data_IF_104288035076
#
_entry.id   IF_104288035076
#
_cell.length_a   1.000
_cell.length_b   1.000
_cell.length_c   1.000
_cell.angle_alpha   90.00
_cell.angle_beta   90.00
_cell.angle_gamma   90.00
#
_symmetry.space_group_name_H-M   'P 1'
#
loop_
_entity.id
_entity.type
_entity.pdbx_description
1 polymer ?
#
# COMPACT_ATOMS: atom_id res chain seq x y z
N UNK A 1 9.81 -11.50 -1.02
CA UNK A 1 8.74 -10.73 -0.17
C UNK A 1 7.63 -10.38 -2.02
N UNK A 2 6.98 -10.68 -1.71
CA UNK A 2 6.38 -9.74 -3.30
C UNK A 2 5.09 -8.97 -2.37
N UNK A 3 5.06 -7.53 -3.20
CA UNK A 3 4.70 -6.56 -2.43
C UNK A 3 3.84 -5.73 -4.22
N UNK A 4 2.82 -6.23 -4.12
CA UNK A 4 1.60 -5.14 -4.92
C UNK A 4 1.00 -3.96 -4.62
N UNK A 5 1.00 -2.82 -4.87
CA UNK A 5 0.48 -1.88 -4.40
C UNK A 5 -1.02 -1.67 -5.51
N UNK A 6 -2.04 -2.20 -4.77
CA UNK A 6 -3.12 -1.61 -5.54
C UNK A 6 -3.75 -0.30 -5.63
N UNK A 7 -4.31 -0.01 -6.54
CA UNK A 7 -4.91 1.62 -6.52
C UNK A 7 -5.94 2.14 -7.77
N UNK A 8 -6.54 2.85 -6.71
CA UNK A 8 -7.82 3.70 -7.90
C UNK A 8 -7.54 4.78 -8.44
N UNK A 9 -7.03 4.45 -9.93
CA UNK A 9 -6.75 5.78 -10.66
C UNK A 9 -5.23 5.95 -11.21
N UNK A 10 -5.02 6.84 -12.08
CA UNK A 10 -3.53 6.74 -12.93
C UNK A 10 -2.70 8.04 -12.24
N UNK A 11 -1.39 7.64 -12.48
CA UNK A 11 -0.42 8.93 -11.95
C UNK A 11 -0.60 9.84 -12.93
N UNK A 12 -1.45 11.11 -12.54
CA UNK A 12 -1.32 11.96 -14.05
C UNK A 12 0.11 13.05 -14.60
N UNK A 13 0.21 13.34 -13.42
CA UNK A 13 1.29 14.25 -13.07
C UNK A 13 2.46 14.08 -13.23
N UNK A 14 3.76 14.45 -13.88
CA UNK A 14 5.25 13.70 -14.23
C UNK A 14 5.52 13.82 -13.22
N UNK A 15 6.12 14.72 -11.91
CA UNK A 15 6.63 15.09 -10.77
C UNK A 15 6.00 13.77 -10.28
N UNK A 16 4.53 12.99 -10.19
CA UNK A 16 4.23 12.15 -9.02
C UNK A 16 4.93 10.85 -9.74
N UNK A 17 4.82 10.38 -11.15
CA UNK A 17 5.13 9.49 -11.96
C UNK A 17 7.13 9.50 -11.74
N UNK A 18 7.49 10.25 -11.79
CA UNK A 18 8.73 10.21 -11.08
C UNK A 18 8.85 9.95 -10.11
N UNK A 19 8.56 10.38 -8.91
CA UNK A 19 9.13 10.14 -7.36
C UNK A 19 8.48 8.70 -7.30
N UNK A 20 7.64 8.11 -8.08
CA UNK A 20 7.18 6.87 -8.28
C UNK A 20 8.29 6.00 -8.43
N UNK A 21 8.64 6.04 -9.56
CA UNK A 21 9.86 5.46 -9.87
C UNK A 21 11.42 5.12 -9.38
N UNK A 22 11.53 6.64 -8.68
CA UNK A 22 12.69 6.81 -7.60
C UNK A 22 12.37 5.58 -6.31
N UNK A 23 11.64 5.45 -5.59
CA UNK A 23 10.99 4.78 -4.88
C UNK A 23 10.64 3.10 -5.37
N UNK A 24 10.10 3.04 -6.50
CA UNK A 24 9.90 1.22 -6.98
C UNK A 24 11.67 1.25 -7.31
N UNK A 25 12.59 1.90 -7.85
CA UNK A 25 13.72 1.65 -8.14
C UNK A 25 14.72 1.11 -6.66
N UNK A 26 14.30 1.99 -5.59
CA UNK A 26 15.18 1.71 -4.38
C UNK A 26 14.63 0.54 -3.71
N UNK A 27 13.13 0.30 -3.84
CA UNK A 27 12.47 -0.44 -3.32
C UNK A 27 13.15 -2.19 -3.71
N UNK A 28 13.51 -2.09 -5.13
CA UNK A 28 13.96 -3.29 -5.91
C UNK A 28 14.99 -4.29 -5.20
N UNK A 29 15.57 -3.35 -4.40
CA UNK A 29 16.93 -4.27 -3.79
C UNK A 29 16.07 -5.05 -2.71
N UNK A 30 14.77 -4.65 -2.17
CA UNK A 30 14.08 -5.30 -1.14
C UNK A 30 13.35 -6.51 -1.50
N UNK A 31 12.24 -6.15 -2.80
CA UNK A 31 11.34 -6.58 -2.34
C UNK A 31 10.98 -6.76 -4.16
N UNK A 32 10.13 -7.87 -4.55
CA UNK A 32 9.34 -7.75 -5.90
C UNK A 32 7.98 -6.81 -6.21
N UNK A 33 8.34 -5.71 -6.44
CA UNK A 33 7.53 -4.82 -6.27
C UNK A 33 6.54 -4.69 -7.49
N UNK A 34 4.80 -4.29 -7.31
CA UNK A 34 4.39 -4.32 -8.72
C UNK A 34 3.18 -3.56 -8.37
N UNK A 35 3.01 -2.19 -9.17
CA UNK A 35 1.64 -1.24 -8.81
C UNK A 35 0.78 -1.59 -9.75
N UNK A 36 -0.17 -1.82 -9.44
CA UNK A 36 -1.38 -2.13 -10.25
C UNK A 36 -2.37 -1.01 -10.23
N UNK A 37 -2.56 -0.09 -11.28
CA UNK A 37 -3.51 0.97 -11.28
C UNK A 37 -5.03 0.42 -12.12
N UNK A 38 -5.76 0.22 -11.30
CA UNK A 38 -7.35 0.39 -12.12
C UNK A 38 -8.12 1.48 -12.20
N UNK A 39 -8.81 1.07 -12.85
CA UNK A 39 -9.72 2.56 -13.54
C UNK A 39 -11.21 2.77 -12.13
N UNK A 40 -11.03 4.40 -12.35
CA UNK A 40 -11.65 5.50 -11.30
C UNK A 40 -13.23 4.52 -11.90
N UNK A 41 -14.39 4.20 -11.06
CA UNK A 41 -15.89 3.48 -11.20
C UNK A 41 -16.33 4.60 -10.77
N UNK A 42 -17.71 4.43 -10.83
CA UNK A 42 -18.91 5.21 -10.24
C UNK A 42 -19.26 5.44 -8.81
N UNK A 43 -18.99 4.49 -8.08
CA UNK A 43 -18.52 4.47 -6.34
C UNK A 43 -17.40 3.49 -6.28
N UNK A 44 -17.16 3.63 -4.87
CA UNK A 44 -16.52 2.97 -4.01
C UNK A 44 -16.80 1.05 -4.68
N UNK A 45 -18.06 0.88 -4.49
CA UNK A 45 -18.55 -0.47 -4.84
C UNK A 45 -18.09 -1.15 -5.78
N UNK A 46 -18.04 -0.59 -7.11
CA UNK A 46 -17.96 -0.79 -8.33
C UNK A 46 -16.32 -0.78 -8.54
N UNK A 47 -16.03 0.15 -7.68
CA UNK A 47 -14.06 -0.18 -7.25
C UNK A 47 -13.83 -1.08 -6.89
N UNK A 48 -14.41 -1.40 -5.99
CA UNK A 48 -14.45 -2.53 -5.07
C UNK A 48 -14.73 -3.98 -5.74
N UNK A 49 -15.58 -4.33 -6.74
CA UNK A 49 -15.46 -5.43 -6.92
C UNK A 49 -14.45 -5.54 -8.53
N UNK A 50 -13.72 -4.71 -8.88
CA UNK A 50 -12.90 -4.81 -9.67
C UNK A 50 -11.66 -4.95 -8.91
N UNK A 51 -11.20 -4.40 -7.26
CA UNK A 51 -9.98 -5.10 -6.26
C UNK A 51 -10.29 -6.63 -5.98
N UNK A 52 -11.39 -6.96 -5.69
CA UNK A 52 -11.76 -7.93 -5.37
C UNK A 52 -11.24 -9.37 -6.23
N UNK A 53 -11.41 -9.00 -7.48
CA UNK A 53 -10.87 -9.93 -8.43
C UNK A 53 -9.44 -9.87 -8.67
N UNK A 54 -8.87 -9.04 -8.37
CA UNK A 54 -7.60 -9.12 -8.59
C UNK A 54 -7.26 -10.04 -7.32
N UNK A 55 -7.80 -10.17 -5.83
CA UNK A 55 -6.91 -10.77 -5.16
C UNK A 55 -7.20 -12.49 -4.85
N UNK A 56 -6.34 -12.57 -4.43
CA UNK A 56 -5.93 -14.64 -4.31
C UNK A 56 -6.00 -14.30 -2.76
N UNK A 57 -6.67 -15.78 -2.38
CA UNK A 57 -6.96 -16.30 -1.41
C UNK A 57 -5.70 -16.24 -0.01
N UNK A 58 -4.38 -16.21 -0.73
CA UNK A 58 -2.92 -16.99 0.17
C UNK A 58 -3.00 -15.18 0.31
N UNK A 59 -3.04 -14.17 -0.44
CA UNK A 59 -2.46 -12.54 0.21
C UNK A 59 -3.07 -12.11 1.23
N UNK A 60 -1.95 -11.80 1.55
CA UNK A 60 -1.95 -10.86 3.12
C UNK A 60 -2.46 -9.40 2.60
N UNK A 61 -3.42 -8.83 2.96
CA UNK A 61 -4.15 -7.75 1.95
C UNK A 61 -4.40 -6.69 3.59
N UNK A 62 -3.44 -5.86 2.93
CA UNK A 62 -3.79 -4.08 4.16
C UNK A 62 -4.20 -3.21 3.11
N UNK A 63 -5.76 -3.18 3.89
CA UNK A 63 -5.80 -1.50 3.36
C UNK A 63 -5.52 -0.40 3.65
N UNK A 64 -5.54 0.73 3.19
CA UNK A 64 -5.35 2.02 3.81
C UNK A 64 -7.01 2.77 3.71
N UNK A 65 -7.15 3.03 4.90
CA UNK A 65 -8.12 3.50 5.27
C UNK A 65 -7.94 4.83 6.37
N UNK A 66 -8.64 5.90 6.93
CA UNK A 66 -9.06 7.00 7.34
C UNK A 66 -8.82 6.33 9.31
N UNK A 67 -10.08 5.44 9.02
CA UNK A 67 -10.57 4.85 10.44
C UNK A 67 -9.62 3.49 10.77
N UNK A 68 -8.64 3.53 10.00
CA UNK A 68 -8.07 2.24 10.10
C UNK A 68 -7.15 2.28 11.51
N UNK A 69 -5.91 1.21 12.04
CA UNK A 69 -5.12 1.05 12.80
C UNK A 69 -4.16 2.34 12.82
N UNK A 70 -3.75 3.43 12.96
CA UNK A 70 -2.56 4.36 13.13
C UNK A 70 -1.34 2.95 13.80
N UNK A 71 -0.38 3.63 13.14
CA UNK A 71 1.00 3.20 12.99
C UNK A 71 1.99 3.60 13.04
N UNK A 72 3.18 3.41 13.84
CA UNK A 72 4.50 4.31 13.42
C UNK A 72 5.05 3.69 12.16
N UNK A 73 5.81 4.71 11.91
CA UNK A 73 6.98 3.99 11.11
C UNK A 73 7.83 2.42 11.68
N UNK A 74 8.48 2.43 12.43
CA UNK A 74 8.60 1.14 13.23
C UNK A 74 7.46 0.04 13.28
N UNK A 75 6.56 0.36 13.87
CA UNK A 75 5.59 -0.26 13.73
C UNK A 75 5.13 -1.06 12.52
N UNK A 76 5.08 -0.45 11.58
CA UNK A 76 4.50 -0.81 9.89
C UNK A 76 6.29 -1.41 9.81
N UNK A 77 7.28 -1.38 9.74
CA UNK A 77 8.43 -1.96 9.81
C UNK A 77 8.18 -3.65 10.61
N UNK A 78 7.87 -3.51 11.69
CA UNK A 78 7.64 -4.90 12.45
C UNK A 78 6.64 -5.93 11.40
N UNK A 79 5.79 -4.81 11.48
CA UNK A 79 4.79 -5.75 10.95
C UNK A 79 5.15 -6.32 9.48
N UNK A 80 5.82 -5.81 8.54
CA UNK A 80 6.52 -6.11 7.43
C UNK A 80 7.39 -7.48 7.64
N UNK A 81 8.24 -7.41 9.01
CA UNK A 81 9.16 -8.25 9.08
C UNK A 81 8.58 -9.50 9.39
N UNK A 82 7.42 -9.41 10.69
CA UNK A 82 7.00 -10.91 11.12
C UNK A 82 5.71 -11.27 10.07
N UNK A 83 5.33 -10.33 8.94
CA UNK A 83 4.90 -11.40 7.90
C UNK A 83 5.40 -12.35 6.93
N UNK A 84 7.17 -11.89 6.74
CA UNK A 84 8.22 -12.35 6.07
C UNK A 84 8.48 -13.62 6.95
N UNK A 85 8.69 -13.67 8.61
CA UNK A 85 8.91 -14.69 9.15
C UNK A 85 7.76 -15.97 9.56
N UNK A 86 6.63 -15.30 9.36
CA UNK A 86 5.10 -15.98 8.92
C UNK A 86 5.44 -17.00 8.02
N UNK A 87 5.77 -16.93 7.04
CA UNK A 87 5.89 -16.95 5.60
C UNK A 87 5.04 -16.27 4.85
N UNK A 88 4.50 -15.69 5.16
CA UNK A 88 3.13 -14.46 4.03
C UNK A 88 4.14 -13.27 3.30
N UNK A 89 4.41 -13.88 1.87
CA UNK A 89 5.16 -13.52 1.43
C UNK A 89 4.26 -12.80 -0.06
N UNK A 90 3.04 -13.14 0.39
CA UNK A 90 2.75 -12.17 -0.98
C UNK A 90 1.54 -11.10 -0.30
N UNK A 91 1.93 -9.94 -0.84
CA UNK A 91 1.55 -8.87 0.24
C UNK A 91 0.63 -7.69 -0.88
N UNK A 92 -0.29 -7.55 -0.43
CA UNK A 92 -1.73 -6.43 -1.47
C UNK A 92 -1.78 -5.48 -0.63
N UNK A 93 -0.99 -4.15 -0.76
CA UNK A 93 -1.78 -2.63 -0.04
C UNK A 93 -2.71 -2.21 -1.01
N UNK A 94 -3.77 -1.86 -0.10
CA UNK A 94 -5.06 -1.10 -1.30
C UNK A 94 -5.70 0.20 -1.02
N UNK A 95 -4.97 0.82 -1.72
CA UNK A 95 -5.50 2.34 -2.08
C UNK A 95 -6.42 3.00 -2.88
N UNK A 96 -7.58 3.39 -2.07
CA UNK A 96 -8.68 3.75 -2.85
C UNK A 96 -8.97 4.95 -3.43
N UNK A 97 -10.11 5.45 -3.96
CA UNK A 97 -10.29 6.45 -4.92
C UNK A 97 -10.47 7.54 -3.83
N UNK A 98 -10.71 8.89 -4.03
CA UNK A 98 -11.55 9.83 -3.99
C UNK A 98 -12.46 9.67 -2.61
N UNK A 99 -13.37 8.61 -3.07
CA UNK A 99 -14.65 8.23 -2.25
C UNK A 99 -14.46 7.11 -1.15
N UNK A 100 -12.94 7.09 -1.07
CA UNK A 100 -12.41 5.42 -0.08
C UNK A 100 -12.23 3.97 -0.51
N UNK A 101 -12.93 3.65 0.18
CA UNK A 101 -12.88 1.66 0.38
C UNK A 101 -14.06 1.36 0.24
N UNK A 102 -14.53 0.44 -0.49
CA UNK A 102 -16.33 0.00 0.03
C UNK A 102 -15.98 -1.01 1.41
N UNK A 103 -16.51 -1.43 2.05
CA UNK A 103 -17.30 -2.35 2.65
C UNK A 103 -16.83 -3.62 2.22
N UNK A 104 -16.89 -4.53 1.28
CA UNK A 104 -16.26 -5.24 1.46
C UNK A 104 -15.29 -5.73 0.48
N UNK A 105 -14.35 -4.45 0.63
CA UNK A 105 -13.09 -4.31 0.49
C UNK A 105 -12.48 -4.37 1.95
N UNK A 106 -12.88 -3.58 2.64
CA UNK A 106 -12.29 -3.14 4.28
C UNK A 106 -13.09 -4.90 4.76
N UNK A 107 -13.84 -5.75 4.70
CA UNK A 107 -13.87 -6.64 5.56
C UNK A 107 -13.07 -8.19 4.64
N UNK A 108 -12.48 -7.45 3.59
CA UNK A 108 -11.46 -8.37 3.10
C UNK A 108 -9.92 -8.19 3.69
N UNK A 109 -9.76 -7.14 3.79
CA UNK A 109 -8.38 -6.76 4.21
C UNK A 109 -7.72 -7.67 5.76
N UNK A 110 -6.43 -7.73 6.03
CA UNK A 110 -6.04 -8.95 6.93
C UNK A 110 -5.74 -7.80 7.82
N UNK A 111 -5.78 -6.48 7.30
CA UNK A 111 -5.31 -5.11 8.31
C UNK A 111 -5.57 -3.80 7.93
N UNK A 112 -6.22 -3.24 8.49
CA UNK A 112 -6.63 -1.88 8.10
C UNK A 112 -5.86 -0.48 8.65
N UNK A 113 -5.09 0.15 7.90
CA UNK A 113 -3.81 0.89 8.89
C UNK A 113 -4.09 2.59 8.12
N UNK A 114 -4.01 3.01 8.95
CA UNK A 114 -3.92 4.98 8.76
C UNK A 114 -2.96 5.18 8.67
N UNK A 115 -2.85 6.18 8.32
CA UNK A 115 -1.57 7.00 7.77
C UNK A 115 -1.73 8.31 8.72
N UNK A 116 -2.55 9.00 8.63
CA UNK A 116 -3.16 9.96 9.45
C UNK A 116 -4.80 10.40 9.26
N UNK A 117 -5.14 11.41 9.94
CA UNK A 117 -6.59 11.78 10.48
C UNK A 117 -6.90 12.59 9.34
N UNK A 118 -5.51 13.42 8.61
CA UNK A 118 -5.99 13.93 7.57
C UNK A 118 -6.38 13.73 5.99
N UNK A 119 -6.86 14.51 5.40
CA UNK A 119 -7.17 14.08 4.10
C UNK A 119 -6.01 14.74 3.09
N UNK A 120 -5.81 13.41 2.35
CA UNK A 120 -4.32 13.96 1.50
C UNK A 120 -4.60 13.78 -0.20
N UNK A 121 -4.63 14.36 -1.20
CA UNK A 121 -4.62 13.53 -2.34
C UNK A 121 -4.16 12.47 -2.35
N UNK A 122 -4.93 10.99 -3.14
CA UNK A 122 -4.57 9.68 -3.23
C UNK A 122 -3.42 9.61 -3.89
N UNK A 123 -2.70 10.52 -4.74
CA UNK A 123 -1.35 9.97 -5.50
C UNK A 123 -0.56 10.52 -4.43
N UNK A 124 -0.44 11.37 -4.13
CA UNK A 124 0.50 11.56 -2.91
C UNK A 124 0.23 11.01 -1.78
N UNK A 125 -0.42 10.09 -1.02
CA UNK A 125 -0.70 8.63 -0.41
C UNK A 125 0.22 7.96 -1.10
N UNK A 126 0.36 7.57 -2.25
CA UNK A 126 0.54 6.47 -3.15
C UNK A 126 2.42 6.68 -3.09
N UNK A 127 3.05 7.96 -3.03
CA UNK A 127 4.12 7.93 -2.88
C UNK A 127 4.48 7.77 -1.30
N UNK A 128 3.47 8.32 0.02
CA UNK A 128 4.03 8.27 0.65
C UNK A 128 4.10 6.70 1.63
N UNK A 129 3.05 5.48 0.77
CA UNK A 129 3.36 4.48 1.12
C UNK A 129 4.69 4.05 0.77
N UNK A 130 4.87 4.27 -0.60
CA UNK A 130 6.50 3.55 -1.27
C UNK A 130 7.06 4.13 -0.31
N UNK A 131 7.75 5.11 0.10
CA UNK A 131 8.56 5.94 1.37
C UNK A 131 8.49 5.29 2.43
N UNK A 132 7.24 4.93 3.26
CA UNK A 132 7.10 4.03 4.08
C UNK A 132 7.79 2.34 3.80
N UNK A 133 7.40 1.84 2.71
CA UNK A 133 7.78 0.55 2.39
C UNK A 133 9.52 0.84 2.38
N UNK A 134 10.09 1.75 1.64
CA UNK A 134 11.43 1.65 1.37
C UNK A 134 12.24 2.17 3.08
N UNK A 135 11.54 2.54 3.74
CA UNK A 135 11.84 2.92 5.40
C UNK A 135 11.60 1.87 6.04
N UNK A 136 10.80 1.19 6.20
CA UNK A 136 10.50 -0.14 6.91
C UNK A 136 11.37 -1.05 6.10
N UNK A 137 12.10 -1.55 5.15
CA UNK A 137 13.17 -2.21 4.79
C UNK A 137 14.09 -1.84 5.25
N UNK A 138 14.69 -0.45 5.09
CA UNK A 138 15.75 0.20 6.00
C UNK A 138 15.81 -0.24 7.45
N UNK A 139 14.75 0.37 8.10
CA UNK A 139 14.97 -0.61 9.66
C UNK A 139 15.00 -1.56 9.94
N UNK A 140 13.98 -2.86 9.19
CA UNK A 140 14.58 -4.07 9.25
C UNK A 140 16.03 -4.46 9.20
N UNK A 141 16.23 -3.88 8.19
CA UNK A 141 18.25 -4.51 7.46
C UNK A 141 19.23 -3.54 8.72
N UNK A 142 18.73 -3.00 9.39
CA UNK A 142 19.55 -1.98 10.23
C UNK A 142 20.25 -0.81 9.75
N UNK A 143 19.68 -0.90 8.04
CA UNK A 143 20.49 0.34 7.81
C UNK A 143 20.49 1.45 7.62
N UNK A 144 21.39 2.66 7.85
CA UNK A 144 21.16 3.74 8.44
C UNK A 144 20.28 4.78 6.84
N UNK A 145 18.86 5.21 7.84
CA UNK A 145 17.80 6.14 6.67
C UNK A 145 16.93 6.43 8.02
N UNK A 146 16.36 6.08 8.80
CA UNK A 146 15.41 6.20 9.59
C UNK A 146 15.94 6.84 10.93
N UNK A 147 15.62 7.98 11.20
CA UNK A 147 15.89 8.79 12.30
C UNK A 147 14.58 9.73 13.77
#
# INVERSE_FOLDING_TARGET
>A
MNITVLCIGKMKEPYWREASKEYEKRLSKYCNLIITELKEGPSPLKEGEDILKRLREDDFVIALDMKGQPLTSEGLARRIENLGIEGKSKVVLIIGGSDGLSQDVLGRANLQISFSTLTFPHQMIRIFLLEQLYRSFKIIKGETYHK
#
